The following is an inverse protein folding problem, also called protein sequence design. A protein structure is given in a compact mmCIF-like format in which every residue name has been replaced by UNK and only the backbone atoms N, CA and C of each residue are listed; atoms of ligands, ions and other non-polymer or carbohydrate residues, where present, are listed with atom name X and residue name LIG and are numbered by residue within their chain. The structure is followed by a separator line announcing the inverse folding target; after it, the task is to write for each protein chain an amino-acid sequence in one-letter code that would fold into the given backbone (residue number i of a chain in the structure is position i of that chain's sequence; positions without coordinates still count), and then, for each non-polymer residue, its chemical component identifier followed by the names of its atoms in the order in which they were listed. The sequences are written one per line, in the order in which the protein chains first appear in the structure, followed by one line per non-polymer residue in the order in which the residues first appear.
data_IF_838099954708
#
_entry.id   IF_838099954708
#
_cell.length_a   1.000
_cell.length_b   1.000
_cell.length_c   1.000
_cell.angle_alpha   90.00
_cell.angle_beta   90.00
_cell.angle_gamma   90.00
#
_symmetry.space_group_name_H-M   'P 1'
#
loop_
_entity.id
_entity.type
_entity.pdbx_description
1 polymer ?
#
# COMPACT_ATOMS: atom_id res chain seq x y z
N UNK A 1 -1.39 -9.79 -9.14
CA UNK A 1 -0.81 -9.71 -10.26
C UNK A 1 -2.34 -10.20 -10.80
N UNK A 2 -2.90 -9.94 -12.03
CA UNK A 2 -4.17 -10.15 -12.57
C UNK A 2 -3.46 -11.81 -12.94
N UNK A 3 -4.60 -12.88 -12.52
CA UNK A 3 -4.18 -14.71 -12.50
C UNK A 3 -4.07 -14.60 -14.48
N UNK A 4 -2.95 -14.93 -14.71
CA UNK A 4 -3.24 -15.35 -16.30
C UNK A 4 -3.66 -16.31 -16.71
N UNK A 5 -4.72 -17.20 -16.29
CA UNK A 5 -5.80 -18.49 -16.78
C UNK A 5 -7.24 -17.70 -16.54
N UNK A 6 -7.62 -16.47 -17.14
CA UNK A 6 -8.81 -16.34 -17.72
C UNK A 6 -9.05 -15.80 -18.78
N UNK A 7 -9.03 -16.63 -19.91
CA UNK A 7 -9.36 -15.89 -21.41
C UNK A 7 -11.08 -16.42 -21.20
N UNK A 8 -11.67 -14.94 -20.59
CA UNK A 8 -13.02 -14.06 -20.65
C UNK A 8 -13.45 -13.16 -19.68
N UNK A 9 -12.36 -11.87 -19.37
CA UNK A 9 -12.36 -10.94 -18.40
C UNK A 9 -12.32 -9.78 -19.83
N UNK A 10 -11.77 -9.99 -20.64
CA UNK A 10 -12.94 -8.85 -21.25
C UNK A 10 -13.51 -7.87 -20.43
N UNK A 11 -13.75 -6.64 -19.71
CA UNK A 11 -13.45 -4.96 -20.79
C UNK A 11 -12.46 -4.29 -19.99
N UNK A 12 -11.67 -3.74 -20.20
CA UNK A 12 -11.45 -1.98 -20.00
C UNK A 12 -10.11 -1.78 -18.94
N UNK A 13 -10.19 -2.97 -17.60
CA UNK A 13 -9.17 -2.61 -16.20
C UNK A 13 -8.28 -4.17 -16.23
N UNK A 14 -8.70 -5.64 -16.70
CA UNK A 14 -8.57 -6.48 -15.83
C UNK A 14 -7.52 -6.83 -16.42
N UNK A 15 -6.10 -6.44 -16.65
CA UNK A 15 -4.67 -7.02 -17.03
C UNK A 15 -3.10 -6.52 -16.73
N UNK A 16 -3.49 -5.11 -16.05
CA UNK A 16 -2.32 -4.88 -16.12
C UNK A 16 -1.34 -4.91 -14.71
N UNK A 17 -0.29 -5.24 -14.07
CA UNK A 17 -0.09 -5.27 -12.94
C UNK A 17 0.36 -3.47 -12.80
N UNK A 18 -0.39 -3.79 -11.39
CA UNK A 18 -0.32 -2.09 -10.69
C UNK A 18 0.90 -2.58 -9.68
N UNK A 19 2.09 -1.65 -10.07
CA UNK A 19 3.35 -1.61 -8.93
C UNK A 19 3.23 -0.62 -8.29
N UNK A 20 3.52 -0.18 -7.03
CA UNK A 20 3.67 1.43 -6.41
C UNK A 20 4.42 0.87 -5.35
N UNK A 21 5.58 2.21 -5.47
CA UNK A 21 6.55 2.65 -4.13
C UNK A 21 5.90 2.64 -2.83
N UNK A 22 6.35 2.12 -2.08
CA UNK A 22 6.05 2.22 -0.17
C UNK A 22 5.62 3.58 0.20
N UNK A 23 6.70 4.74 -0.57
CA UNK A 23 6.58 5.77 -0.25
C UNK A 23 5.21 6.62 -1.20
N UNK A 24 4.67 6.10 -1.98
CA UNK A 24 3.37 6.26 -2.54
C UNK A 24 2.11 5.80 -1.70
N UNK A 25 2.25 5.22 -0.60
CA UNK A 25 1.63 4.76 0.71
C UNK A 25 0.68 5.92 1.35
N UNK A 26 -0.02 6.33 1.18
CA UNK A 26 -0.36 7.55 2.64
C UNK A 26 -1.39 6.66 3.42
N UNK A 27 -1.92 5.50 3.02
CA UNK A 27 -2.64 4.66 4.72
C UNK A 27 -3.07 3.66 3.73
N UNK A 28 -2.97 2.73 5.00
CA UNK A 28 -3.51 1.13 4.40
C UNK A 28 -4.39 0.77 5.89
N UNK A 29 -5.89 0.69 5.79
CA UNK A 29 -6.16 0.48 6.81
C UNK A 29 -7.98 -0.99 6.63
N UNK A 30 -8.10 -2.09 7.93
CA UNK A 30 -8.60 -2.93 7.56
C UNK A 30 -10.56 -2.10 7.91
N UNK A 31 -11.01 -2.65 7.26
CA UNK A 31 -12.74 -1.84 7.62
C UNK A 31 -13.17 -2.13 8.71
N UNK A 32 -13.48 -1.89 9.36
CA UNK A 32 -14.48 -1.71 10.62
C UNK A 32 -15.70 -2.27 10.91
N UNK A 33 -16.14 -2.21 9.60
CA UNK A 33 -17.72 -2.68 9.16
C UNK A 33 -18.00 -3.83 8.68
N UNK A 34 -16.72 -4.30 7.90
CA UNK A 34 -16.48 -5.80 7.40
C UNK A 34 -15.16 -6.49 7.45
N UNK A 35 -14.80 -7.05 8.27
CA UNK A 35 -12.98 -7.13 8.92
C UNK A 35 -12.86 -8.29 7.28
N UNK A 36 -13.28 -8.33 6.70
CA UNK A 36 -12.60 -9.21 5.20
C UNK A 36 -12.06 -8.27 4.59
N UNK A 37 -12.25 -6.77 4.71
CA UNK A 37 -12.02 -5.49 3.46
C UNK A 37 -10.92 -4.65 4.39
N UNK A 38 -10.40 -4.08 3.52
CA UNK A 38 -9.01 -3.33 3.89
C UNK A 38 -8.83 -2.03 2.25
N UNK A 39 -8.58 -1.54 2.47
CA UNK A 39 -8.21 -0.13 2.11
C UNK A 39 -6.66 0.17 1.88
N UNK A 40 -6.46 0.40 0.75
CA UNK A 40 -5.07 1.34 0.53
C UNK A 40 -4.80 2.14 -0.44
N UNK A 41 -4.74 3.41 0.21
CA UNK A 41 -4.69 4.97 -0.04
C UNK A 41 -3.28 5.41 -0.49
N UNK A 42 -3.44 5.64 -1.38
CA UNK A 42 -2.13 6.43 -2.54
C UNK A 42 -2.15 7.51 -3.10
N UNK A 43 -1.15 8.21 -2.47
CA UNK A 43 -0.43 9.39 -2.67
C UNK A 43 -0.12 10.20 -4.41
N UNK A 44 -1.40 10.57 -4.86
CA UNK A 44 -1.13 10.91 -5.86
C UNK A 44 -1.20 12.14 -6.63
N UNK A 45 -0.13 12.54 -7.87
CA UNK A 45 0.03 14.17 -7.98
C UNK A 45 -1.53 14.86 -8.38
N UNK A 46 -2.33 14.21 -8.63
CA UNK A 46 -4.04 14.45 -8.81
C UNK A 46 -4.45 14.22 -7.12
N UNK A 47 -3.69 13.92 -6.52
CA UNK A 47 -4.45 13.94 -5.28
C UNK A 47 -4.80 12.16 -4.87
N UNK A 48 -5.52 11.91 -3.64
CA UNK A 48 -5.29 10.95 -2.87
C UNK A 48 -5.90 9.26 -3.98
N UNK A 49 -5.74 8.55 -4.54
CA UNK A 49 -6.39 7.48 -4.99
C UNK A 49 -6.94 6.43 -3.83
N UNK A 50 -7.67 5.88 -3.66
CA UNK A 50 -8.41 4.65 -2.47
C UNK A 50 -8.77 3.11 -3.44
N UNK A 51 -8.00 2.61 -2.95
CA UNK A 51 -8.55 1.13 -3.40
C UNK A 51 -9.06 -0.09 -2.44
N UNK A 52 -10.15 -0.22 -2.37
CA UNK A 52 -10.84 -1.22 -1.60
C UNK A 52 -10.47 -2.46 -2.15
N UNK A 53 -10.40 -3.34 -0.79
CA UNK A 53 -10.08 -4.74 -1.21
C UNK A 53 -10.81 -5.66 -0.67
N UNK A 54 -11.08 -7.16 -0.78
CA UNK A 54 -11.61 -8.08 -0.09
C UNK A 54 -10.14 -9.38 -0.26
N UNK A 55 -10.16 -9.94 1.01
CA UNK A 55 -9.26 -10.82 1.70
C UNK A 55 -9.81 -11.96 1.87
N UNK A 56 -9.72 -13.46 1.58
CA UNK A 56 -10.17 -14.22 1.80
C UNK A 56 -10.77 -14.46 3.36
N UNK A 57 -10.15 -13.88 4.12
CA UNK A 57 -10.61 -14.14 5.49
C UNK A 57 -10.46 -12.31 6.72
N UNK A 58 -11.30 -12.25 7.34
CA UNK A 58 -10.55 -11.01 8.35
C UNK A 58 -9.08 -11.51 8.99
N UNK A 59 -8.65 -12.42 9.25
CA UNK A 59 -6.74 -12.58 9.33
C UNK A 59 -6.04 -11.98 8.19
N UNK A 60 -6.59 -12.57 7.41
CA UNK A 60 -5.59 -12.28 6.03
C UNK A 60 -5.76 -11.32 5.88
N UNK A 61 -6.84 -10.42 5.79
CA UNK A 61 -7.09 -8.53 5.34
C UNK A 61 -6.13 -7.70 6.67
N UNK A 62 -6.16 -8.33 8.06
CA UNK A 62 -5.25 -7.85 9.12
C UNK A 62 -3.63 -7.86 9.20
N UNK A 63 -3.46 -9.03 8.16
CA UNK A 63 -1.99 -9.51 8.27
C UNK A 63 -1.52 -8.72 7.16
N UNK A 64 -2.07 -8.25 5.92
CA UNK A 64 -1.96 -7.73 4.60
C UNK A 64 -1.18 -5.88 5.32
N UNK A 65 -2.57 -5.77 5.84
CA UNK A 65 -2.44 -4.00 6.65
C UNK A 65 -1.09 -3.93 7.77
N UNK A 66 -1.33 -4.96 8.58
CA UNK A 66 0.05 -5.04 9.33
C UNK A 66 1.18 -4.96 8.88
N UNK A 67 1.45 -5.84 7.82
CA UNK A 67 2.75 -5.75 6.90
C UNK A 67 3.04 -4.57 6.07
N UNK A 68 2.05 -4.01 5.29
CA UNK A 68 2.31 -2.90 4.80
C UNK A 68 2.39 -1.45 5.95
N UNK A 69 1.47 -1.83 6.61
CA UNK A 69 2.29 -0.30 7.83
C UNK A 69 3.32 -0.34 8.34
N UNK A 70 3.69 -1.97 9.08
CA UNK A 70 5.57 -2.13 9.18
C UNK A 70 6.50 -1.97 8.22
N UNK A 71 6.16 -2.52 6.91
CA UNK A 71 7.71 -1.17 5.67
C UNK A 71 7.20 0.19 5.87
N UNK A 72 6.06 0.57 6.15
CA UNK A 72 5.87 1.74 5.82
C UNK A 72 6.78 2.56 7.27
N UNK A 73 6.77 1.95 8.25
CA UNK A 73 7.50 2.61 9.50
C UNK A 73 8.79 2.42 9.42
N UNK A 74 9.30 1.21 8.78
CA UNK A 74 10.91 0.89 8.72
C UNK A 74 11.13 1.14 8.09
N UNK A 75 10.77 1.99 6.64
CA UNK A 75 10.81 2.89 5.53
C UNK A 75 11.39 4.53 6.44
N UNK A 76 10.04 4.90 7.42
CA UNK A 76 10.27 6.14 7.56
C UNK A 76 11.36 6.27 8.97
N UNK A 77 11.43 5.02 9.27
CA UNK A 77 12.78 5.08 10.62
C UNK A 77 14.39 4.90 9.94
N UNK A 78 14.43 4.51 8.77
CA UNK A 78 15.42 4.35 7.55
C UNK A 78 15.83 5.98 7.54
N UNK A 79 14.93 6.72 6.71
CA UNK A 79 14.92 7.94 6.32
C UNK A 79 15.78 9.14 7.54
N UNK A 80 14.96 8.64 8.62
CA UNK A 80 15.64 9.68 9.84
C UNK A 80 16.79 9.28 10.23
N UNK A 81 17.37 8.49 10.06
CA UNK A 81 19.02 7.42 10.83
C UNK A 81 19.85 8.71 9.43
N UNK A 82 19.16 8.75 8.13
CA UNK A 82 19.92 8.89 7.17
C UNK A 82 20.05 10.58 7.24
N UNK A 83 18.68 11.29 7.32
CA UNK A 83 19.25 12.76 7.64
C UNK A 83 19.79 13.52 8.90
N UNK A 84 19.80 12.97 10.02
CA UNK A 84 20.34 13.45 10.89
C UNK A 84 21.87 13.18 10.93
N UNK A 85 22.46 12.08 10.00
CA UNK A 85 24.03 12.53 9.33
C UNK A 85 24.74 13.74 8.31
N UNK A 86 23.32 14.40 7.99
CA UNK A 86 23.65 15.42 7.19
C UNK A 86 23.54 16.43 7.83
N UNK A 87 23.57 16.74 8.75
CA UNK A 87 23.49 18.10 9.98
C UNK A 87 24.98 17.70 10.33
N UNK A 88 26.14 18.60 9.70
CA UNK A 88 27.15 19.02 10.58
C UNK A 88 27.43 19.90 10.01
N UNK A 89 27.44 20.88 10.79
CA UNK A 89 28.27 22.38 10.84
C UNK A 89 29.13 22.87 10.12
N UNK A 90 28.13 23.61 9.20
CA UNK A 90 29.00 25.22 8.42
C UNK A 90 29.14 25.91 9.69
N UNK A 91 30.02 26.24 10.31
CA UNK A 91 30.94 27.32 10.54
C UNK A 91 31.36 28.25 10.11
#
# INVERSE_FOLDING_TARGET
MPSTNKAKAVFDHGGKTASYHIKSIADCQQSQKSSALFKLVLNRASGNKRYDFEAESPKLAAEIVHTIRSLKTALERSGTVNRSRRSRQVG
#
